data_IF_196658629110
#
_entry.id   IF_196658629110
#
_cell.length_a   1.000
_cell.length_b   1.000
_cell.length_c   1.000
_cell.angle_alpha   90.00
_cell.angle_beta   90.00
_cell.angle_gamma   90.00
#
_symmetry.space_group_name_H-M   'P 1'
#
loop_
_entity.id
_entity.type
_entity.pdbx_description
1 polymer ?
#
# COMPACT_ATOMS: atom_id res chain seq x y z
N UNK A 1 3.33 6.40 -3.86
CA UNK A 1 4.51 7.23 -3.32
C UNK A 1 4.50 8.70 -3.75
N UNK A 2 4.08 8.97 -4.92
CA UNK A 2 4.10 10.34 -5.11
C UNK A 2 3.59 11.62 -4.20
N UNK A 3 2.10 10.87 -3.06
CA UNK A 3 1.57 11.65 -2.40
C UNK A 3 2.48 12.28 -1.32
N UNK A 4 3.38 11.32 -0.62
CA UNK A 4 4.44 11.32 0.23
C UNK A 4 5.75 12.31 -0.52
N UNK A 5 6.34 11.87 -1.75
CA UNK A 5 7.25 13.16 -2.16
C UNK A 5 6.73 14.36 -2.23
N UNK A 6 5.42 14.60 -2.99
CA UNK A 6 4.64 15.72 -2.66
C UNK A 6 4.29 16.31 -1.27
N UNK A 7 4.20 15.73 -0.24
CA UNK A 7 4.34 16.21 1.01
C UNK A 7 5.76 16.75 1.49
N UNK A 8 6.62 16.58 1.49
CA UNK A 8 7.91 16.40 1.37
C UNK A 8 8.46 17.60 0.96
N UNK A 9 8.55 17.74 -0.38
CA UNK A 9 8.11 19.03 -1.13
C UNK A 9 7.41 20.63 -1.02
N UNK A 10 6.52 20.17 -0.32
CA UNK A 10 5.59 21.17 0.40
C UNK A 10 5.91 21.85 1.68
N UNK A 11 6.65 20.80 2.69
CA UNK A 11 7.01 20.54 4.20
C UNK A 11 8.48 20.60 4.35
N UNK A 12 9.43 21.53 3.76
CA UNK A 12 11.04 20.97 3.94
C UNK A 12 11.11 20.26 5.56
N UNK A 13 10.45 20.69 6.39
CA UNK A 13 10.91 20.26 7.82
C UNK A 13 10.14 18.61 8.15
N UNK A 14 9.09 18.28 7.35
CA UNK A 14 8.53 17.43 7.84
C UNK A 14 9.39 15.75 7.81
N UNK A 15 8.73 15.13 8.72
CA UNK A 15 9.71 13.85 8.89
C UNK A 15 9.01 13.00 7.68
N UNK A 16 10.17 12.56 7.22
CA UNK A 16 9.75 11.59 6.02
C UNK A 16 8.94 10.27 6.52
N UNK A 17 9.82 9.38 7.80
CA UNK A 17 8.84 8.32 7.81
C UNK A 17 7.71 8.50 8.58
N UNK A 18 7.23 9.78 9.52
CA UNK A 18 6.15 9.76 10.32
C UNK A 18 5.18 10.00 8.57
N UNK A 19 5.86 10.94 7.80
CA UNK A 19 4.54 11.63 6.65
C UNK A 19 4.28 10.21 5.85
N UNK A 20 5.15 8.83 6.08
CA UNK A 20 4.66 7.49 5.21
C UNK A 20 4.14 7.07 5.60
N UNK A 21 4.07 7.06 7.51
CA UNK A 21 3.20 6.09 8.21
C UNK A 21 2.20 6.67 8.06
N UNK A 22 1.59 7.86 8.20
CA UNK A 22 0.38 9.07 7.80
C UNK A 22 -0.26 8.27 6.33
N UNK A 23 0.17 8.23 5.58
CA UNK A 23 -0.23 8.39 4.23
C UNK A 23 -0.26 6.70 3.89
N UNK A 24 0.05 5.86 4.66
CA UNK A 24 0.17 3.98 4.14
C UNK A 24 -0.65 3.42 5.15
N UNK A 25 -2.19 2.80 5.23
CA UNK A 25 -2.60 2.11 5.62
C UNK A 25 -3.62 2.69 6.61
N UNK A 26 -3.94 4.48 6.44
CA UNK A 26 -4.58 4.85 7.30
C UNK A 26 -5.95 5.13 6.47
N UNK A 27 -6.87 5.54 7.36
CA UNK A 27 -8.38 5.16 7.12
C UNK A 27 -8.45 7.09 6.26
N UNK A 28 -9.52 7.46 6.24
CA UNK A 28 -10.11 8.37 5.64
C UNK A 28 -9.69 10.10 6.75
N UNK A 29 -9.70 9.34 7.86
CA UNK A 29 -9.26 10.36 8.56
C UNK A 29 -7.81 10.86 8.74
N UNK A 30 -7.04 10.13 7.72
CA UNK A 30 -5.40 10.39 7.79
C UNK A 30 -4.55 11.76 8.08
N UNK A 31 -5.65 12.48 7.44
CA UNK A 31 -4.97 13.87 7.96
C UNK A 31 -5.02 14.87 9.41
N UNK A 32 -5.35 13.72 10.34
CA UNK A 32 -5.30 13.41 11.69
C UNK A 32 -3.97 12.74 11.88
N UNK A 33 -3.93 12.12 11.47
CA UNK A 33 -2.62 11.76 11.83
C UNK A 33 -1.05 12.69 12.45
N UNK A 34 -0.44 12.40 13.55
CA UNK A 34 0.45 13.12 14.14
C UNK A 34 1.35 13.75 13.36
N UNK A 35 2.01 12.49 11.86
CA UNK A 35 3.01 13.00 11.52
C UNK A 35 2.76 14.09 9.80
N UNK A 36 1.66 14.22 10.06
CA UNK A 36 1.27 15.27 8.74
C UNK A 36 0.01 16.42 9.34
N UNK A 37 -0.58 15.88 10.58
CA UNK A 37 -1.46 17.24 10.75
C UNK A 37 -0.20 18.44 11.47
N UNK A 38 -0.69 19.70 10.58
CA UNK A 38 -0.31 21.17 10.91
C UNK A 38 0.70 21.10 9.24
N UNK A 39 0.98 20.08 8.40
CA UNK A 39 1.66 19.94 7.58
C UNK A 39 0.67 20.65 6.22
N UNK A 40 1.51 21.54 5.25
CA UNK A 40 0.80 21.90 3.89
C UNK A 40 0.33 20.13 3.32
N UNK A 41 -1.23 20.42 3.28
CA UNK A 41 -1.81 18.96 2.38
C UNK A 41 -2.48 19.07 1.14
N UNK A 42 -2.46 21.01 0.97
CA UNK A 42 -3.64 21.35 -0.07
C UNK A 42 -3.00 22.70 -0.49
N UNK A 43 -2.53 22.70 -1.88
CA UNK A 43 -1.90 23.87 -2.02
C UNK A 43 -1.79 24.34 -3.62
N UNK A 44 -2.03 25.30 -3.97
CA UNK A 44 -2.02 25.96 -4.98
C UNK A 44 -1.10 25.86 -6.30
N UNK A 45 -0.40 25.36 -7.20
CA UNK A 45 -0.14 24.95 -8.03
C UNK A 45 -0.01 25.31 -9.44
N UNK A 46 0.59 26.07 -10.02
CA UNK A 46 -0.06 26.41 -11.68
C UNK A 46 -0.92 27.03 -11.70
N UNK A 47 -2.07 27.98 -11.23
CA UNK A 47 -3.00 28.36 -10.67
C UNK A 47 -4.17 27.02 -10.66
N UNK A 48 -3.62 25.97 -10.40
CA UNK A 48 -4.58 24.97 -10.01
C UNK A 48 -4.40 24.05 -8.13
N UNK A 49 -5.51 24.21 -7.60
CA UNK A 49 -5.63 23.36 -6.08
C UNK A 49 -5.00 21.73 -6.76
N UNK A 50 -3.78 21.90 -5.90
CA UNK A 50 -3.76 20.47 -5.59
C UNK A 50 -3.73 19.99 -4.27
N UNK A 51 -4.43 18.41 -3.73
CA UNK A 51 -4.90 17.87 -2.81
C UNK A 51 -4.29 16.84 -2.44
N UNK A 52 -3.37 16.96 -1.30
CA UNK A 52 -2.66 15.29 -0.78
C UNK A 52 -4.17 14.14 -0.49
N UNK A 53 -4.05 13.34 -1.55
CA UNK A 53 -4.86 12.09 -1.14
C UNK A 53 -4.21 11.18 -0.61
N UNK A 54 -5.02 10.03 0.05
CA UNK A 54 -4.67 8.61 0.60
C UNK A 54 -5.01 7.99 -0.36
N UNK A 55 -4.42 7.11 -1.51
CA UNK A 55 -4.03 5.63 -2.40
C UNK A 55 -3.57 4.81 -2.41
N UNK A 56 -3.15 4.53 -1.23
CA UNK A 56 -2.78 3.43 -0.28
C UNK A 56 -3.26 3.15 1.26
N UNK A 57 -4.82 3.38 0.86
CA UNK A 57 -5.18 3.60 2.50
C UNK A 57 -5.92 2.16 2.53
N UNK A 58 -6.53 2.07 3.55
CA UNK A 58 -6.92 0.88 4.67
C UNK A 58 -7.71 -0.17 3.71
N UNK A 59 -8.58 0.52 2.83
CA UNK A 59 -9.76 -0.09 2.51
C UNK A 59 -8.87 -0.44 0.98
N UNK A 60 -8.37 0.03 -0.06
CA UNK A 60 -7.07 -0.50 -1.18
C UNK A 60 -6.49 -1.83 -0.39
N UNK A 61 -5.83 -1.46 0.85
CA UNK A 61 -4.70 -2.75 1.10
C UNK A 61 -6.13 -3.47 1.87
N UNK A 62 -7.21 -3.78 2.24
CA UNK A 62 -7.96 -4.91 2.35
C UNK A 62 -8.41 -5.40 0.96
N UNK A 63 -8.62 -4.58 -0.21
CA UNK A 63 -8.85 -5.05 -1.21
C UNK A 63 -8.20 -6.03 -2.01
N UNK A 64 -6.68 -5.57 -1.65
CA UNK A 64 -5.35 -5.84 -2.13
C UNK A 64 -5.13 -7.56 -1.65
N UNK A 65 -5.54 -7.41 -0.54
CA UNK A 65 -5.51 -8.38 0.36
C UNK A 65 -6.02 -9.84 0.35
N UNK A 66 -7.52 -9.53 -0.11
CA UNK A 66 -8.24 -10.04 -0.11
C UNK A 66 -8.34 -10.64 -2.01
N UNK A 67 -7.55 -10.05 -2.66
CA UNK A 67 -7.96 -10.31 -4.15
C UNK A 67 -6.18 -11.38 -3.77
N UNK A 68 -5.37 -11.51 -3.84
CA UNK A 68 -4.30 -12.46 -3.17
C UNK A 68 -4.69 -13.51 -2.67
N UNK A 69 -5.66 -13.63 -1.79
CA UNK A 69 -6.02 -14.74 -1.20
C UNK A 69 -7.06 -15.64 -2.21
N UNK A 70 -7.90 -14.27 -3.08
CA UNK A 70 -9.25 -15.22 -3.58
C UNK A 70 -8.75 -15.62 -4.90
N UNK A 71 -7.87 -15.06 -5.12
CA UNK A 71 -7.11 -15.51 -6.71
C UNK A 71 -6.21 -16.62 -6.71
N UNK A 72 -5.66 -16.93 -5.69
CA UNK A 72 -4.72 -18.27 -5.34
C UNK A 72 -6.47 -19.38 -5.06
N UNK A 73 -7.20 -18.95 -4.52
CA UNK A 73 -8.37 -20.36 -4.08
C UNK A 73 -8.90 -20.37 -5.72
N UNK A 74 -9.25 -19.20 -6.48
CA UNK A 74 -9.44 -19.42 -7.61
C UNK A 74 -9.08 -20.44 -8.27
N UNK A 75 -7.60 -19.94 -8.32
CA UNK A 75 -6.85 -21.05 -9.42
C UNK A 75 -6.76 -22.67 -8.75
N UNK A 76 -6.63 -22.83 -7.85
CA UNK A 76 -6.43 -24.26 -7.20
C UNK A 76 -8.10 -24.68 -7.05
N UNK A 77 -8.86 -24.63 -7.29
CA UNK A 77 -10.01 -24.69 -7.56
C UNK A 77 -10.60 -25.53 -8.74
N UNK A 78 -11.70 -26.20 -8.96
CA UNK A 78 -12.56 -26.65 -9.93
C UNK A 78 -13.20 -25.86 -10.90
N UNK A 79 -12.50 -25.46 -12.17
CA UNK A 79 -12.72 -24.72 -13.20
C UNK A 79 -14.13 -24.78 -14.49
N UNK A 80 -14.63 -26.51 -14.04
CA UNK A 80 -15.93 -26.53 -14.46
C UNK A 80 -17.12 -26.72 -13.52
N UNK A 81 -16.77 -26.17 -12.32
CA UNK A 81 -17.97 -25.70 -11.35
C UNK A 81 -18.10 -24.26 -11.46
N UNK A 82 -19.80 -24.31 -12.42
CA UNK A 82 -20.44 -22.77 -11.82
C UNK A 82 -20.71 -21.96 -11.13
N UNK A 83 -20.57 -22.51 -10.01
CA UNK A 83 -20.35 -21.75 -8.99
C UNK A 83 -18.61 -21.48 -8.09
N UNK A 84 -17.66 -21.68 -8.56
CA UNK A 84 -16.74 -21.40 -7.89
C UNK A 84 -16.36 -19.88 -7.36
N UNK A 85 -16.51 -19.51 -8.13
CA UNK A 85 -16.82 -17.58 -7.82
C UNK A 85 -17.18 -17.61 -6.27
N UNK A 86 -18.56 -17.72 -6.67
CA UNK A 86 -19.37 -17.64 -5.78
C UNK A 86 -19.19 -18.29 -4.28
N UNK A 87 -18.99 -19.61 -4.29
CA UNK A 87 -18.53 -20.55 -3.47
C UNK A 87 -16.93 -20.22 -2.76
N UNK A 88 -16.15 -19.79 -3.25
CA UNK A 88 -14.63 -19.12 -2.86
C UNK A 88 -15.07 -17.83 -2.28
N UNK A 89 -16.16 -16.62 -2.25
CA UNK A 89 -16.28 -15.65 -1.91
C UNK A 89 -16.98 -16.13 -0.84
N UNK A 90 -17.80 -16.89 -0.94
CA UNK A 90 -18.71 -16.95 0.46
C UNK A 90 -17.95 -17.65 1.82
N UNK A 91 -17.11 -18.09 1.38
CA UNK A 91 -16.17 -19.06 2.34
C UNK A 91 -15.12 -18.09 2.68
N UNK A 92 -14.26 -17.29 1.89
CA UNK A 92 -13.63 -16.55 2.75
C UNK A 92 -13.69 -15.53 2.91
N UNK A 93 -15.05 -14.70 3.01
CA UNK A 93 -15.67 -14.06 3.65
C UNK A 93 -16.42 -14.00 5.00
N UNK A 94 -16.64 -15.84 5.31
CA UNK A 94 -17.27 -16.29 6.45
C UNK A 94 -16.06 -16.86 6.92
N UNK A 95 -15.11 -15.91 6.80
CA UNK A 95 -13.50 -17.40 7.41
C UNK A 95 -12.86 -16.15 7.98
N UNK A 96 -13.38 -16.09 9.57
CA UNK A 96 -12.86 -15.05 10.54
C UNK A 96 -10.96 -14.65 10.49
N UNK A 97 -10.32 -15.98 10.21
CA UNK A 97 -9.07 -16.40 10.45
C UNK A 97 -8.00 -15.73 9.03
N UNK A 98 -8.72 -15.91 8.12
CA UNK A 98 -8.23 -15.60 6.73
C UNK A 98 -8.43 -13.92 6.65
N UNK A 99 -9.69 -13.15 7.12
CA UNK A 99 -9.91 -12.04 7.16
C UNK A 99 -8.97 -11.23 8.11
N UNK A 100 -8.92 -11.50 9.45
CA UNK A 100 -7.50 -11.30 10.41
C UNK A 100 -5.96 -11.46 9.95
N UNK A 101 -5.62 -12.46 8.66
CA UNK A 101 -4.43 -12.14 8.14
C UNK A 101 -4.61 -11.81 6.66
N UNK A 102 -5.55 -10.84 6.43
CA UNK A 102 -5.40 -10.18 4.90
C UNK A 102 -4.36 -9.19 4.45
N UNK A 103 -4.00 -8.81 5.72
CA UNK A 103 -3.27 -7.78 5.58
C UNK A 103 -1.51 -8.51 5.00
N UNK A 104 -1.37 -9.40 5.91
CA UNK A 104 0.00 -10.15 6.05
C UNK A 104 0.00 -10.84 4.67
N UNK A 105 -1.33 -11.22 3.96
CA UNK A 105 -1.38 -11.70 2.59
C UNK A 105 -0.49 -10.87 1.54
N UNK A 106 -0.37 -9.90 1.73
CA UNK A 106 0.44 -8.97 0.90
C UNK A 106 1.75 -9.27 1.08
N UNK A 107 2.42 -9.35 2.51
CA UNK A 107 3.70 -9.62 2.67
C UNK A 107 4.16 -11.13 2.27
N UNK A 108 3.55 -11.78 2.45
CA UNK A 108 3.57 -13.77 2.23
C UNK A 108 3.67 -13.76 0.48
N UNK A 109 2.58 -12.73 -0.17
CA UNK A 109 2.64 -13.18 -1.24
C UNK A 109 4.09 -12.85 -2.04
N UNK A 110 4.35 -12.08 -1.43
CA UNK A 110 6.11 -11.53 -2.06
C UNK A 110 7.23 -12.93 -1.56
N UNK A 111 6.75 -13.80 -0.51
CA UNK A 111 7.60 -14.51 0.28
C UNK A 111 7.87 -13.93 1.51
N UNK A 112 7.57 -12.89 1.95
CA UNK A 112 8.10 -12.37 3.28
C UNK A 112 7.57 -13.09 4.61
N UNK A 113 8.51 -12.99 5.71
CA UNK A 113 7.91 -14.13 6.80
C UNK A 113 7.89 -12.87 7.98
N UNK A 114 8.58 -12.08 7.98
CA UNK A 114 8.57 -10.69 9.04
C UNK A 114 8.65 -9.19 8.25
N UNK A 115 8.18 -8.38 9.34
CA UNK A 115 8.27 -6.52 8.73
C UNK A 115 9.76 -6.40 8.03
N UNK A 116 10.71 -6.74 8.53
CA UNK A 116 12.19 -6.42 8.49
C UNK A 116 11.97 -6.89 6.62
N UNK A 117 11.75 -8.50 6.75
CA UNK A 117 12.14 -9.34 5.31
C UNK A 117 11.10 -8.30 4.18
N UNK A 118 9.40 -8.18 4.89
CA UNK A 118 8.38 -7.69 4.13
C UNK A 118 9.35 -6.35 3.42
N UNK A 119 9.57 -4.82 4.46
CA UNK A 119 10.34 -3.69 3.73
C UNK A 119 11.43 -3.58 2.85
N UNK A 120 12.56 -5.01 2.87
CA UNK A 120 13.19 -5.19 2.09
C UNK A 120 12.76 -5.96 0.96
N UNK A 121 12.13 -6.94 0.80
CA UNK A 121 11.69 -7.61 -0.32
C UNK A 121 10.40 -6.09 -1.16
N UNK A 122 10.03 -5.54 -0.30
CA UNK A 122 9.11 -4.47 -1.42
C UNK A 122 10.02 -3.42 -1.43
N UNK A 123 10.82 -3.43 -1.30
CA UNK A 123 12.01 -1.65 -1.63
C UNK A 123 12.81 -2.83 -3.05
N UNK A 124 13.12 -3.89 -3.06
CA UNK A 124 13.85 -4.48 -4.05
C UNK A 124 13.09 -4.66 -5.04
N UNK A 125 11.96 -4.84 -4.99
CA UNK A 125 10.50 -5.46 -5.96
C UNK A 125 10.30 -3.59 -6.95
N UNK A 126 10.00 -2.56 -5.91
CA UNK A 126 10.11 -1.24 -6.66
C UNK A 126 11.33 -0.82 -7.30
N UNK A 127 12.52 -1.16 -6.70
CA UNK A 127 13.88 -0.66 -7.19
C UNK A 127 14.20 -0.94 -8.20
N UNK A 128 13.89 -2.39 -8.48
CA UNK A 128 14.79 -3.63 -9.14
C UNK A 128 14.54 -2.94 -10.80
N UNK A 129 15.49 -3.61 -11.61
CA UNK A 129 16.28 -3.09 -12.95
C UNK A 129 15.06 -3.89 -14.04
N UNK A 130 14.06 -4.53 -13.43
CA UNK A 130 13.44 -5.43 -14.46
C UNK A 130 12.15 -5.16 -15.04
N UNK A 131 11.26 -3.67 -14.74
CA UNK A 131 10.78 -2.95 -15.25
C UNK A 131 10.48 -1.76 -14.98
N UNK A 132 11.81 -0.97 -15.27
CA UNK A 132 12.06 0.78 -14.95
C UNK A 132 11.30 1.71 -15.30
N UNK A 133 10.81 1.61 -16.54
CA UNK A 133 10.03 2.70 -17.16
C UNK A 133 8.35 2.40 -16.45
N UNK A 134 8.02 1.08 -16.70
CA UNK A 134 6.45 1.67 -15.74
C UNK A 134 6.79 1.78 -14.30
N UNK A 135 7.73 1.37 -13.81
CA UNK A 135 7.90 1.45 -12.36
C UNK A 135 8.63 2.74 -11.59
N UNK A 136 8.96 3.50 -12.40
CA UNK A 136 9.21 5.19 -12.85
C UNK A 136 7.79 5.73 -12.59
N UNK A 137 6.96 5.23 -13.70
CA UNK A 137 5.85 6.21 -13.65
C UNK A 137 4.57 6.03 -12.60
N UNK A 138 4.93 4.86 -11.78
CA UNK A 138 4.04 4.04 -10.63
C UNK A 138 4.43 5.11 -9.13
N UNK A 139 5.65 5.45 -9.05
CA UNK A 139 6.75 5.75 -8.21
C UNK A 139 5.95 7.44 -8.14
N UNK A 140 5.83 7.64 -9.49
CA UNK A 140 5.26 9.60 -9.55
C UNK A 140 6.85 10.01 -9.32
N UNK A 141 8.03 9.44 -9.90
CA UNK A 141 9.54 9.65 -9.78
C UNK A 141 9.94 9.90 -8.32
N UNK A 142 9.71 9.40 -7.39
CA UNK A 142 9.83 9.29 -5.89
C UNK A 142 11.56 9.46 -6.06
N UNK A 143 12.07 9.68 -5.05
CA UNK A 143 13.95 9.71 -4.76
C UNK A 143 13.38 7.79 -3.90
N UNK A 144 14.79 7.58 -4.09
CA UNK A 144 14.93 6.47 -3.44
C UNK A 144 14.58 6.40 -1.65
N UNK A 145 15.33 7.44 -0.94
CA UNK A 145 14.41 7.74 0.36
C UNK A 145 13.02 7.39 0.63
N UNK A 146 12.22 8.21 -0.47
CA UNK A 146 11.23 8.00 -0.47
C UNK A 146 10.27 6.77 -0.68
N UNK A 147 10.66 5.89 -1.43
CA UNK A 147 10.77 4.39 -1.68
C UNK A 147 10.55 3.39 -0.61
N UNK A 148 12.20 4.19 -0.05
CA UNK A 148 12.10 3.07 1.33
C UNK A 148 11.17 3.20 2.81
N UNK A 149 11.10 4.74 2.85
CA UNK A 149 10.20 5.48 4.10
C UNK A 149 8.80 4.85 3.60
N UNK A 150 8.21 4.80 2.15
CA UNK A 150 7.13 4.40 1.60
C UNK A 150 6.63 2.50 1.85
N UNK A 151 7.53 1.84 1.53
CA UNK A 151 7.83 0.56 1.70
C UNK A 151 8.00 0.37 2.86
N UNK A 152 8.61 0.35 3.86
CA UNK A 152 8.65 0.20 5.82
C UNK A 152 7.32 0.55 6.22
N UNK A 153 6.71 1.93 5.90
CA UNK A 153 5.31 2.24 6.18
C UNK A 153 4.44 0.73 5.72
N UNK A 154 4.35 0.23 4.26
CA UNK A 154 3.90 -0.52 4.11
C UNK A 154 4.13 -1.81 4.95
N UNK A 155 5.27 -2.75 4.95
CA UNK A 155 5.60 -3.59 5.66
C UNK A 155 5.33 -3.37 7.23
N UNK A 156 5.12 -2.40 8.01
CA UNK A 156 5.01 -2.11 9.12
C UNK A 156 2.94 -2.02 9.89
N UNK A 157 2.92 -1.90 7.94
CA UNK A 157 0.88 -1.95 8.44
C UNK A 157 0.81 -3.54 8.04
N UNK A 158 1.28 -3.86 7.34
CA UNK A 158 0.86 -5.27 6.95
C UNK A 158 1.40 -6.95 7.73
N UNK A 159 2.31 -6.32 9.24
CA UNK A 159 2.66 -7.35 9.85
C UNK A 159 2.28 -6.85 11.24
#
# INVERSE_FOLDING_TARGET
>A
MANIKKVMEWNTRGNLEDVAEALVGQDDNFRSHPGISGLILDKEVDGRWQTIGNTCNRDDLCCDGDAIVLAKRLEDGDGTNSHLLSSTLRNYYNDTAALADRFKQIGWSVGATNESDAADIFFSQVTGLKNDGFRKMLDGGATEEVVDAACKALAKFVF
#
